data_IF_118046002297
#
_entry.id   IF_118046002297
#
_cell.length_a   1.000
_cell.length_b   1.000
_cell.length_c   1.000
_cell.angle_alpha   90.00
_cell.angle_beta   90.00
_cell.angle_gamma   90.00
#
_symmetry.space_group_name_H-M   'P 1'
#
loop_
_entity.id
_entity.type
_entity.pdbx_description
1 polymer ?
#
# COMPACT_ATOMS: atom_id res chain seq x y z
N UNK A 1 -2.22 39.40 3.60
CA UNK A 1 -2.00 38.68 2.55
C UNK A 1 -1.00 37.56 2.88
N UNK A 2 0.21 38.07 3.24
CA UNK A 2 1.49 37.13 3.77
C UNK A 2 0.77 36.08 4.58
N UNK A 3 -0.08 36.15 5.59
CA UNK A 3 -0.44 34.93 6.67
C UNK A 3 -0.98 34.08 5.44
N UNK A 4 -2.02 34.46 4.84
CA UNK A 4 -2.66 33.40 4.27
C UNK A 4 -1.79 32.67 2.79
N UNK A 5 -0.91 33.11 2.48
CA UNK A 5 -0.07 32.12 1.37
C UNK A 5 0.57 31.15 2.34
N UNK A 6 1.56 31.99 3.66
CA UNK A 6 1.77 30.94 4.51
C UNK A 6 1.02 29.74 4.95
N UNK A 7 0.26 29.54 5.73
CA UNK A 7 -1.02 29.08 5.72
C UNK A 7 -1.21 27.91 4.71
N UNK A 8 -1.65 28.38 3.49
CA UNK A 8 -2.14 27.52 2.15
C UNK A 8 -0.50 26.83 1.90
N UNK A 9 0.81 27.20 2.09
CA UNK A 9 1.95 26.60 2.04
C UNK A 9 2.53 25.28 2.98
N UNK A 10 1.76 25.52 4.13
CA UNK A 10 2.31 24.48 5.23
C UNK A 10 1.08 23.54 4.79
N UNK A 11 -0.07 23.58 4.74
CA UNK A 11 -1.47 22.85 4.12
C UNK A 11 -0.85 21.90 3.10
N UNK A 12 -0.59 22.62 2.14
CA UNK A 12 0.39 21.76 1.03
C UNK A 12 1.68 20.80 1.32
N UNK A 13 2.26 21.74 2.41
CA UNK A 13 3.43 20.52 2.74
C UNK A 13 2.36 19.45 3.62
N UNK A 14 2.01 19.90 4.57
CA UNK A 14 1.52 18.10 5.46
C UNK A 14 0.66 17.59 4.62
N UNK A 15 0.45 18.22 3.52
CA UNK A 15 -0.46 16.71 2.19
C UNK A 15 0.81 16.20 1.53
N UNK A 16 1.45 17.15 1.59
CA UNK A 16 2.85 16.49 0.66
C UNK A 16 3.48 15.41 1.73
N UNK A 17 3.74 15.63 3.18
CA UNK A 17 4.48 15.19 3.98
C UNK A 17 4.05 13.97 5.16
N UNK A 18 2.37 13.56 4.71
CA UNK A 18 1.56 12.65 5.27
C UNK A 18 1.73 11.18 4.90
N UNK A 19 2.02 11.48 3.42
CA UNK A 19 1.68 10.22 2.26
C UNK A 19 2.89 8.61 2.79
N UNK A 20 4.11 9.11 3.13
CA UNK A 20 5.27 8.09 3.30
C UNK A 20 5.88 7.98 4.89
N UNK A 21 5.58 6.96 5.25
CA UNK A 21 6.22 6.32 7.01
C UNK A 21 6.89 5.58 7.05
N UNK A 22 7.89 5.84 7.14
CA UNK A 22 9.32 4.49 7.43
C UNK A 22 9.35 4.85 9.11
N UNK A 23 9.92 3.44 9.50
CA UNK A 23 10.17 3.37 10.68
C UNK A 23 11.32 2.13 10.63
N UNK A 24 12.04 1.71 11.67
CA UNK A 24 13.26 0.26 12.00
C UNK A 24 12.46 -0.78 11.48
N UNK A 25 10.77 -1.25 11.67
CA UNK A 25 10.06 -2.37 11.59
C UNK A 25 9.43 -2.29 10.49
N UNK A 26 9.35 -1.59 9.63
CA UNK A 26 8.03 -1.25 8.11
C UNK A 26 8.08 0.16 7.52
N UNK A 27 7.42 0.21 6.59
CA UNK A 27 6.46 1.22 6.33
C UNK A 27 5.11 1.43 6.35
N UNK A 28 4.37 2.78 6.21
CA UNK A 28 3.56 2.91 5.23
C UNK A 28 3.19 3.80 4.69
N UNK A 29 2.03 3.81 3.67
CA UNK A 29 2.14 4.58 2.37
C UNK A 29 0.20 5.34 2.31
N UNK A 30 0.19 6.28 2.34
CA UNK A 30 -1.23 6.26 2.02
C UNK A 30 -0.90 7.29 0.25
N UNK A 31 -2.09 6.87 -0.16
CA UNK A 31 -2.08 7.10 -1.79
C UNK A 31 -3.99 7.54 -2.27
N UNK A 32 -3.93 8.52 -2.89
CA UNK A 32 -4.88 8.78 -3.48
C UNK A 32 -5.20 8.35 -4.85
N UNK A 33 -6.37 7.39 -5.27
CA UNK A 33 -6.98 6.96 -6.31
C UNK A 33 -6.79 8.58 -7.89
N UNK A 34 -6.47 7.74 -8.78
CA UNK A 34 -6.51 8.52 -9.87
C UNK A 34 -7.49 9.18 -10.69
N UNK A 35 -8.36 8.09 -10.06
CA UNK A 35 -9.87 8.43 -10.72
C UNK A 35 -10.73 9.05 -9.40
N UNK A 36 -10.77 9.10 -8.38
CA UNK A 36 -11.50 9.60 -7.44
C UNK A 36 -10.35 9.92 -6.04
N UNK A 37 -10.36 11.25 -5.97
CA UNK A 37 -9.17 11.50 -4.83
C UNK A 37 -9.65 11.73 -3.41
N UNK A 38 -10.92 11.21 -3.41
CA UNK A 38 -11.78 11.17 -2.05
C UNK A 38 -11.37 9.52 -1.72
N UNK A 39 -10.67 8.88 -2.65
CA UNK A 39 -10.52 7.41 -2.72
C UNK A 39 -9.05 6.92 -2.14
N UNK A 40 -8.64 6.87 -1.00
CA UNK A 40 -7.43 6.12 -0.38
C UNK A 40 -6.98 4.71 -0.39
N UNK A 41 -6.25 4.68 -0.58
CA UNK A 41 -5.38 3.32 -0.23
C UNK A 41 -4.30 3.80 0.83
N UNK A 42 -4.14 2.88 1.87
CA UNK A 42 -3.11 3.11 2.94
C UNK A 42 -2.72 1.37 2.47
N UNK A 43 -1.49 1.42 2.56
CA UNK A 43 -0.93 0.40 2.37
C UNK A 43 0.06 0.05 3.33
N UNK A 44 0.67 -0.49 3.58
CA UNK A 44 1.58 -0.76 5.51
C UNK A 44 1.95 -2.15 4.96
N UNK A 45 3.34 -2.52 5.24
CA UNK A 45 4.08 -3.25 5.40
C UNK A 45 4.50 -3.01 6.63
N UNK A 46 4.81 -4.16 7.24
CA UNK A 46 5.20 -4.53 9.33
C UNK A 46 6.20 -5.78 8.88
N UNK A 47 7.15 -5.58 9.82
CA UNK A 47 8.07 -6.49 10.35
C UNK A 47 7.87 -7.23 11.69
N UNK A 48 7.61 -8.14 12.54
CA UNK A 48 7.56 -8.66 13.61
C UNK A 48 8.91 -8.77 14.11
N UNK A 49 10.01 -8.39 14.99
CA UNK A 49 11.39 -8.66 14.82
C UNK A 49 11.06 -9.75 16.26
N UNK A 50 10.19 -9.86 17.23
CA UNK A 50 10.01 -10.63 18.32
C UNK A 50 9.63 -12.41 17.65
N UNK A 51 8.52 -11.97 16.66
CA UNK A 51 7.69 -13.43 16.46
C UNK A 51 8.30 -13.65 14.69
N UNK A 52 9.46 -13.17 14.42
CA UNK A 52 9.87 -13.23 12.89
C UNK A 52 8.95 -13.14 11.87
N UNK A 53 7.98 -12.58 12.03
CA UNK A 53 6.79 -12.73 10.66
C UNK A 53 6.73 -11.11 10.07
N UNK A 54 6.71 -11.11 8.60
CA UNK A 54 5.87 -9.45 8.17
C UNK A 54 4.84 -10.07 7.89
N UNK A 55 4.26 -9.02 7.46
CA UNK A 55 2.58 -8.88 7.34
C UNK A 55 2.63 -7.39 5.93
N UNK A 56 1.45 -7.75 5.42
CA UNK A 56 1.18 -6.93 4.06
C UNK A 56 -0.09 -6.62 4.26
N UNK A 57 -0.56 -5.20 4.37
CA UNK A 57 -1.76 -5.01 4.38
C UNK A 57 -2.38 -3.58 3.36
N UNK A 58 -3.36 -3.75 3.60
CA UNK A 58 -4.07 -2.64 2.24
C UNK A 58 -5.31 -2.31 2.60
N UNK A 59 -5.51 -1.04 3.47
CA UNK A 59 -7.21 -0.42 4.15
C UNK A 59 -7.19 0.50 2.49
N UNK A 60 -8.48 0.14 2.01
CA UNK A 60 -9.11 1.11 1.57
C UNK A 60 -10.74 1.75 1.75
N UNK A 61 -10.74 2.72 1.88
CA UNK A 61 -11.74 3.64 1.82
C UNK A 61 -12.82 3.87 1.39
N UNK A 62 -13.74 3.01 0.69
CA UNK A 62 -14.79 2.65 -0.15
C UNK A 62 -15.87 2.32 1.18
N UNK A 63 -17.14 2.56 0.68
CA UNK A 63 -18.79 2.19 1.22
C UNK A 63 -18.51 0.74 1.61
N UNK A 64 -19.23 0.56 2.87
CA UNK A 64 -19.41 -0.67 2.93
C UNK A 64 -20.20 -1.99 2.38
N UNK A 65 -20.57 -1.61 0.79
CA UNK A 65 -21.36 -1.79 -0.26
C UNK A 65 -20.72 -2.63 -1.27
N UNK A 66 -19.52 -1.39 -1.69
CA UNK A 66 -18.57 -1.49 -1.99
C UNK A 66 -17.35 -2.14 -2.25
N UNK A 67 -17.49 -3.53 -1.65
CA UNK A 67 -16.18 -4.52 -1.60
C UNK A 67 -15.17 -4.76 -2.64
N UNK A 68 -14.13 -4.50 -2.51
CA UNK A 68 -13.00 -5.13 -3.41
C UNK A 68 -13.11 -6.47 -3.49
N UNK A 69 -13.08 -6.87 -5.10
CA UNK A 69 -13.64 -8.17 -5.85
C UNK A 69 -11.77 -8.47 -6.38
N UNK A 70 -11.49 -7.31 -6.59
CA UNK A 70 -10.14 -7.98 -7.43
C UNK A 70 -8.94 -7.22 -6.85
N UNK A 71 -7.43 -7.23 -6.84
CA UNK A 71 -6.67 -6.70 -6.28
C UNK A 71 -5.62 -7.07 -7.47
N UNK A 72 -4.72 -5.97 -8.17
CA UNK A 72 -3.52 -6.29 -9.33
C UNK A 72 -2.48 -5.36 -8.46
N UNK A 73 -1.49 -6.15 -8.17
CA UNK A 73 0.09 -6.04 -7.73
C UNK A 73 0.67 -5.95 -9.52
N UNK A 74 0.63 -4.65 -10.05
CA UNK A 74 1.58 -5.10 -11.29
C UNK A 74 2.63 -3.30 -11.20
N UNK A 75 3.88 -4.46 -11.56
CA UNK A 75 5.24 -3.67 -12.69
C UNK A 75 5.21 -3.64 -14.20
N UNK A 76 5.30 -2.66 -14.94
CA UNK A 76 5.05 -2.63 -16.60
C UNK A 76 5.89 -4.02 -16.95
N UNK A 77 6.82 -4.55 -16.24
CA UNK A 77 6.76 -6.14 -16.62
C UNK A 77 6.60 -7.00 -15.45
N UNK A 78 5.95 -7.21 -15.09
CA UNK A 78 5.07 -8.11 -14.95
C UNK A 78 3.57 -7.84 -13.44
N UNK A 79 2.81 -8.84 -14.12
CA UNK A 79 1.57 -8.24 -13.49
C UNK A 79 1.25 -9.91 -12.30
N UNK A 80 1.08 -9.67 -11.17
CA UNK A 80 0.43 -10.34 -9.83
C UNK A 80 -0.93 -9.78 -10.02
N UNK A 81 -2.29 -11.28 -9.83
CA UNK A 81 -3.08 -10.73 -9.89
C UNK A 81 -4.04 -11.71 -9.00
N UNK A 82 -4.21 -10.83 -7.81
CA UNK A 82 -4.98 -11.39 -6.19
C UNK A 82 -6.83 -12.08 -6.30
N UNK A 83 -7.30 -12.63 -6.95
CA UNK A 83 -9.01 -12.50 -7.29
C UNK A 83 -8.89 -12.33 -5.49
N UNK A 84 -10.53 -11.64 -5.37
CA UNK A 84 -10.74 -11.91 -4.14
C UNK A 84 -11.74 -12.69 -3.22
N UNK A 85 -12.43 -13.50 -4.60
CA UNK A 85 -13.45 -14.45 -4.31
C UNK A 85 -13.22 -16.18 -3.73
N UNK A 86 -11.81 -16.06 -3.16
CA UNK A 86 -11.02 -17.32 -2.63
C UNK A 86 -10.39 -17.10 -1.15
N UNK A 87 -10.32 -16.05 -0.50
CA UNK A 87 -9.39 -15.39 0.80
C UNK A 87 -9.20 -16.38 1.36
N UNK A 88 -9.78 -16.90 2.01
CA UNK A 88 -9.44 -17.56 3.55
C UNK A 88 -8.29 -18.80 3.27
N UNK A 89 -8.79 -19.79 2.83
CA UNK A 89 -7.66 -20.90 2.07
C UNK A 89 -6.56 -20.63 1.02
N UNK A 90 -6.54 -19.42 0.50
CA UNK A 90 -5.29 -18.93 -0.19
C UNK A 90 -4.54 -17.70 0.30
N UNK A 91 -4.37 -17.71 1.51
CA UNK A 91 -3.76 -16.85 2.06
C UNK A 91 -3.89 -15.61 2.29
N UNK A 92 -4.85 -14.62 1.79
CA UNK A 92 -5.73 -13.23 2.23
C UNK A 92 -6.58 -13.72 2.94
N UNK A 93 -6.45 -12.20 3.92
CA UNK A 93 -7.92 -12.14 4.51
C UNK A 93 -8.76 -10.88 4.13
N UNK A 94 -9.68 -10.60 3.99
CA UNK A 94 -10.58 -9.26 3.87
C UNK A 94 -11.87 -9.61 4.58
N UNK A 95 -11.82 -7.72 5.34
CA UNK A 95 -12.97 -7.35 6.15
C UNK A 95 -13.02 -5.82 6.46
N UNK A 96 -14.20 -5.86 7.06
CA UNK A 96 -14.53 -4.10 6.27
C UNK A 96 -14.07 -3.80 7.83
N UNK A 97 -13.15 -2.39 8.25
CA UNK A 97 -12.74 -1.84 9.96
C UNK A 97 -13.78 -0.93 9.97
N UNK A 98 -14.88 -1.25 10.87
CA UNK A 98 -16.01 0.19 11.23
C UNK A 98 -15.19 1.11 11.79
N UNK A 99 -13.91 0.87 12.39
CA UNK A 99 -13.36 1.86 12.99
C UNK A 99 -12.75 2.94 12.19
N UNK A 100 -11.94 1.90 11.13
CA UNK A 100 -11.00 3.15 10.37
C UNK A 100 -12.02 3.62 9.40
N UNK A 101 -13.21 2.76 8.87
CA UNK A 101 -14.05 2.91 7.95
C UNK A 101 -13.44 2.49 6.53
N UNK A 102 -12.77 1.52 6.61
CA UNK A 102 -11.99 0.82 5.80
C UNK A 102 -12.32 -0.99 5.41
N UNK A 103 -11.96 -0.87 3.64
CA UNK A 103 -12.13 -2.36 3.26
C UNK A 103 -10.68 -2.90 3.64
N UNK A 104 -10.17 -3.81 4.47
CA UNK A 104 -9.00 -4.00 4.66
C UNK A 104 -8.63 -5.43 4.26
N UNK A 105 -7.44 -5.39 3.44
CA UNK A 105 -6.52 -6.84 3.09
C UNK A 105 -5.79 -6.93 3.32
N UNK A 106 -5.59 -8.24 3.70
CA UNK A 106 -4.27 -8.50 4.79
C UNK A 106 -3.39 -10.13 4.02
N UNK A 107 -2.19 -10.02 3.76
CA UNK A 107 -1.48 -11.27 3.05
C UNK A 107 -1.05 -11.94 4.28
N UNK A 108 -1.01 -13.03 3.84
CA UNK A 108 -0.48 -13.97 4.90
C UNK A 108 -0.05 -15.56 4.51
N UNK A 109 0.39 -15.21 3.21
CA UNK A 109 1.03 -16.39 2.84
C UNK A 109 2.30 -15.97 1.68
N UNK A 110 3.65 -16.16 2.51
CA UNK A 110 4.84 -15.60 2.42
C UNK A 110 4.97 -15.62 0.69
N UNK A 111 4.50 -16.73 0.22
CA UNK A 111 4.96 -16.88 -1.89
C UNK A 111 4.58 -15.17 -2.39
N UNK A 112 3.00 -14.98 -1.88
CA UNK A 112 2.53 -13.64 -2.22
C UNK A 112 3.16 -12.95 -1.63
N UNK A 113 3.47 -12.35 -0.30
CA UNK A 113 4.24 -11.57 0.04
C UNK A 113 5.72 -11.21 -0.28
N UNK A 114 6.61 -12.16 -0.63
CA UNK A 114 7.67 -12.17 -1.46
C UNK A 114 7.12 -11.60 -2.69
N UNK A 115 6.38 -11.99 -3.72
CA UNK A 115 6.26 -11.40 -4.82
C UNK A 115 5.66 -9.79 -4.61
N UNK A 116 5.25 -9.53 -3.87
CA UNK A 116 4.71 -7.67 -3.79
C UNK A 116 6.19 -7.19 -2.84
N UNK A 117 6.92 -8.12 -1.99
CA UNK A 117 8.37 -7.36 -1.56
C UNK A 117 9.08 -7.33 -2.81
N UNK A 118 9.07 -7.78 -4.03
CA UNK A 118 9.78 -8.30 -5.69
C UNK A 118 9.72 -7.07 -6.16
N UNK A 119 8.04 -6.71 -6.00
CA UNK A 119 7.76 -5.98 -7.20
C UNK A 119 8.06 -4.48 -6.31
N UNK A 120 7.59 -4.38 -5.53
CA UNK A 120 8.50 -3.13 -4.84
C UNK A 120 9.64 -2.56 -4.54
N UNK A 121 10.34 -3.68 -4.46
CA UNK A 121 12.02 -3.41 -4.69
C UNK A 121 12.43 -3.34 -6.23
N UNK A 122 11.61 -3.62 -6.74
CA UNK A 122 11.67 -3.99 -8.45
C UNK A 122 12.11 -2.13 -8.58
N UNK A 123 12.83 -1.79 -9.51
CA UNK A 123 13.05 -0.36 -9.68
C UNK A 123 12.18 0.66 -10.61
N UNK A 124 11.39 -0.75 -11.29
CA UNK A 124 10.45 0.13 -12.28
C UNK A 124 9.20 0.51 -11.74
N UNK A 125 8.30 0.87 -12.44
CA UNK A 125 6.80 1.16 -12.31
C UNK A 125 5.91 0.73 -11.69
N UNK A 126 5.02 0.80 -10.63
CA UNK A 126 4.07 0.10 -9.79
C UNK A 126 2.98 0.52 -9.39
N UNK A 127 2.00 0.00 -9.61
CA UNK A 127 0.65 -0.22 -9.53
C UNK A 127 0.06 -0.67 -8.64
N UNK A 128 -1.07 -0.37 -7.57
CA UNK A 128 -2.19 -1.43 -7.02
C UNK A 128 -3.17 -1.05 -7.73
N UNK A 129 -4.10 -1.77 -8.20
CA UNK A 129 -5.25 -1.76 -8.81
C UNK A 129 -6.38 -2.26 -8.04
N UNK A 130 -7.23 -1.75 -7.74
CA UNK A 130 -8.76 -2.77 -6.87
C UNK A 130 -10.19 -2.34 -7.94
N UNK A 131 -10.24 -3.77 -8.30
CA UNK A 131 -12.06 -3.16 -8.67
C UNK A 131 -12.74 -3.46 -7.98
N UNK A 132 -13.61 -2.84 -8.07
CA UNK A 132 -15.27 -3.22 -6.97
C UNK A 132 -16.46 -3.72 -8.14
N UNK A 133 -17.69 -4.01 -7.88
CA UNK A 133 -18.35 -4.29 -8.56
C UNK A 133 -18.63 -3.57 -9.59
N UNK A 134 -18.62 -2.14 -9.59
CA UNK A 134 -18.82 -0.95 -10.63
C UNK A 134 -17.90 -0.21 -11.06
N UNK A 135 -16.82 -0.10 -10.67
CA UNK A 135 -15.65 0.62 -11.06
C UNK A 135 -14.38 -0.14 -10.73
N UNK A 136 -12.85 0.58 -10.96
CA UNK A 136 -11.79 -0.10 -10.70
C UNK A 136 -10.81 1.59 -10.00
N UNK A 137 -10.10 1.77 -9.10
CA UNK A 137 -9.40 2.30 -8.64
C UNK A 137 -7.65 2.23 -8.83
N UNK A 138 -7.20 2.79 -9.43
CA UNK A 138 -5.78 2.62 -9.69
C UNK A 138 -4.78 3.75 -8.37
N UNK A 139 -3.66 3.06 -7.89
CA UNK A 139 -3.03 3.65 -6.84
C UNK A 139 -1.79 3.35 -7.77
N UNK A 140 -0.82 4.73 -7.95
CA UNK A 140 0.28 4.62 -8.47
C UNK A 140 1.73 4.93 -7.50
N UNK A 141 2.43 3.98 -6.99
CA UNK A 141 3.17 3.68 -6.31
C UNK A 141 4.49 4.83 -6.35
N UNK A 142 4.69 4.75 -7.74
CA UNK A 142 5.41 5.65 -8.63
C UNK A 142 5.48 7.29 -8.10
N UNK A 143 4.76 7.63 -8.23
CA UNK A 143 4.56 8.75 -7.72
C UNK A 143 5.28 8.91 -6.19
N UNK A 144 5.47 7.99 -5.30
CA UNK A 144 6.31 8.08 -3.88
C UNK A 144 7.75 7.18 -4.17
N UNK A 145 7.69 6.80 -5.13
CA UNK A 145 9.20 6.26 -5.34
C UNK A 145 10.25 7.19 -5.72
N UNK A 146 10.42 8.12 -5.57
CA UNK A 146 11.23 9.37 -5.21
C UNK A 146 11.71 9.98 -4.38
N UNK A 147 10.33 9.93 -3.35
CA UNK A 147 11.03 9.46 -1.68
C UNK A 147 11.21 8.33 -1.25
N UNK A 148 10.57 7.48 -1.64
CA UNK A 148 11.27 6.00 -0.99
C UNK A 148 12.70 5.44 -1.46
N UNK A 149 13.01 5.84 -2.62
CA UNK A 149 14.46 5.75 -3.00
C UNK A 149 15.79 6.14 -2.53
N UNK A 150 15.31 7.58 -2.29
CA UNK A 150 15.99 8.13 -1.73
C UNK A 150 16.56 8.15 0.06
N UNK A 151 15.24 7.74 0.66
CA UNK A 151 15.09 7.02 1.94
C UNK A 151 15.71 5.78 2.56
N UNK A 152 16.84 6.16 3.20
CA UNK A 152 18.32 5.05 3.78
C UNK A 152 17.14 3.64 3.90
N UNK A 153 16.52 4.58 5.07
CA UNK A 153 15.44 3.27 6.01
C UNK A 153 14.39 2.25 4.76
N UNK A 154 13.95 2.84 3.87
CA UNK A 154 13.49 2.24 2.73
C UNK A 154 14.14 0.74 2.14
N UNK A 155 15.28 1.19 2.14
CA UNK A 155 16.55 0.35 1.48
C UNK A 155 16.93 -0.57 2.01
N UNK A 156 17.20 -0.22 3.48
CA UNK A 156 17.33 -1.52 4.86
C UNK A 156 16.31 -1.96 5.10
N UNK A 157 15.55 -1.42 5.05
CA UNK A 157 14.43 -2.74 5.37
C UNK A 157 13.55 -3.44 4.13
N UNK A 158 13.87 -3.43 3.09
CA UNK A 158 13.06 -3.42 1.76
C UNK A 158 14.29 -4.81 1.60
N UNK A 159 15.55 -4.22 1.72
CA UNK A 159 17.01 -5.65 1.65
C UNK A 159 16.65 -6.80 2.69
N UNK A 160 16.66 -5.97 4.23
CA UNK A 160 16.31 -7.14 5.09
C UNK A 160 15.07 -8.15 4.69
N UNK A 161 13.94 -7.23 4.38
CA UNK A 161 13.10 -8.27 4.25
C UNK A 161 12.89 -9.28 2.76
N UNK A 162 13.33 -9.01 2.02
CA UNK A 162 13.90 -9.64 0.96
C UNK A 162 14.73 -11.01 1.14
N UNK A 163 16.28 -10.74 2.08
CA UNK A 163 17.21 -11.69 2.23
C UNK A 163 17.35 -12.28 3.39
N UNK A 164 16.12 -12.09 4.95
CA UNK A 164 16.10 -12.10 6.02
C UNK A 164 14.49 -13.36 5.80
N UNK A 165 13.85 -13.99 5.54
CA UNK A 165 12.56 -14.16 5.45
C UNK A 165 12.77 -15.97 5.51
N UNK A 166 13.60 -16.37 6.81
CA UNK A 166 13.87 -16.83 7.62
C UNK A 166 13.18 -17.43 8.55
#
# INVERSE_FOLDING_TARGET
MIKKIILIFVLFTISLFGQFKANKDGFSIKMESEEDKNVICDFVLYYNKSENFYFISIGVNLEETNKPTKIYFSTFNGNLTIPYESNIKKGTSTFYTKEEKQHRIDFLLDEIEKQILYLLASKHVCFIQIYTKDTFYNFDFTKYNDKMKKNKKYDEVMTRLIYNTK
#
